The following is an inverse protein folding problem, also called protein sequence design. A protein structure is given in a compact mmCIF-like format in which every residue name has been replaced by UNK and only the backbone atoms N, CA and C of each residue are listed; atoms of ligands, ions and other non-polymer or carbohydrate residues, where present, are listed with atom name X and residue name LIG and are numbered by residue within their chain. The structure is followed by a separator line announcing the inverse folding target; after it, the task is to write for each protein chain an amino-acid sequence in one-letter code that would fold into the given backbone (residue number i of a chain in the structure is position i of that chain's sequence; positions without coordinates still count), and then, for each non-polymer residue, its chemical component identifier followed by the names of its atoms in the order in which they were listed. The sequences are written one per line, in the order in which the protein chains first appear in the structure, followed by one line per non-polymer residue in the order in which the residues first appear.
data_IF_633197447680
#
_entry.id   IF_633197447680
#
_cell.length_a   1.000
_cell.length_b   1.000
_cell.length_c   1.000
_cell.angle_alpha   90.00
_cell.angle_beta   90.00
_cell.angle_gamma   90.00
#
_symmetry.space_group_name_H-M   'P 1'
#
loop_
_entity.id
_entity.type
_entity.pdbx_description
1 polymer ?
#
# COMPACT_ATOMS: atom_id res chain seq x y z
N UNK A 1 70.58 -25.03 31.62
CA UNK A 1 68.98 -25.34 31.70
C UNK A 1 68.06 -24.67 31.40
N UNK A 2 67.85 -24.26 29.92
CA UNK A 2 66.76 -23.11 29.97
C UNK A 2 65.76 -23.42 29.45
N UNK A 3 64.46 -23.06 30.03
CA UNK A 3 62.84 -24.28 29.33
C UNK A 3 62.81 -22.23 28.86
N UNK A 4 62.28 -23.00 27.82
CA UNK A 4 61.63 -21.21 26.99
C UNK A 4 59.90 -22.14 27.09
N UNK A 5 59.50 -20.73 27.54
CA UNK A 5 58.16 -20.91 27.33
C UNK A 5 57.65 -20.74 26.18
N UNK A 6 56.51 -21.35 25.83
CA UNK A 6 56.04 -20.99 23.95
C UNK A 6 54.73 -20.22 24.50
N UNK A 7 54.61 -19.07 24.56
CA UNK A 7 53.45 -18.60 24.48
C UNK A 7 52.43 -18.41 23.34
N UNK A 8 51.43 -18.94 23.18
CA UNK A 8 50.07 -19.37 22.27
C UNK A 8 48.97 -18.74 22.48
N UNK A 9 49.36 -17.31 21.48
CA UNK A 9 48.58 -16.27 21.40
C UNK A 9 47.53 -16.93 20.38
N UNK A 10 46.22 -17.14 20.71
CA UNK A 10 44.87 -17.19 20.45
C UNK A 10 44.50 -15.95 20.09
N UNK A 11 44.82 -16.11 18.83
CA UNK A 11 43.53 -14.74 17.67
C UNK A 11 42.18 -14.69 17.77
N UNK A 12 41.31 -14.44 18.45
CA UNK A 12 39.62 -14.65 18.51
C UNK A 12 39.52 -13.28 17.34
N UNK A 13 39.26 -14.27 16.16
CA UNK A 13 38.72 -12.97 14.51
C UNK A 13 37.03 -13.02 15.34
N UNK A 14 36.80 -12.22 15.98
CA UNK A 14 35.31 -11.56 15.69
C UNK A 14 34.72 -11.58 14.78
N UNK A 15 34.18 -12.34 13.86
CA UNK A 15 33.05 -12.37 12.62
C UNK A 15 32.33 -11.20 13.31
N UNK A 16 32.05 -10.72 13.14
CA UNK A 16 30.88 -9.36 13.19
C UNK A 16 29.85 -9.73 11.84
N UNK A 17 29.16 -10.70 12.51
CA UNK A 17 27.77 -10.79 11.21
C UNK A 17 27.11 -9.49 11.18
N UNK A 18 27.58 -9.29 9.99
CA UNK A 18 26.72 -8.41 9.17
C UNK A 18 25.82 -8.98 9.12
N UNK A 19 24.39 -8.32 9.61
CA UNK A 19 23.19 -8.59 9.49
C UNK A 19 22.75 -8.34 8.02
N UNK A 20 22.52 -9.00 6.86
CA UNK A 20 21.92 -8.25 5.31
C UNK A 20 20.90 -8.11 6.11
N UNK A 21 20.39 -6.52 6.46
CA UNK A 21 18.91 -6.07 5.96
C UNK A 21 18.62 -6.63 4.44
N UNK A 22 17.83 -7.72 4.51
CA UNK A 22 17.05 -7.98 3.33
C UNK A 22 16.24 -7.09 3.11
N UNK A 23 16.66 -5.66 2.24
CA UNK A 23 15.66 -5.00 2.20
C UNK A 23 14.55 -5.73 1.22
N UNK A 24 13.20 -5.67 1.46
CA UNK A 24 12.44 -6.00 1.30
C UNK A 24 11.76 -5.78 -0.22
N UNK A 25 11.90 -6.39 -1.35
CA UNK A 25 11.65 -6.28 -2.80
C UNK A 25 10.25 -5.65 -3.01
N UNK A 26 10.34 -4.41 -3.41
CA UNK A 26 8.87 -3.89 -3.34
C UNK A 26 7.83 -4.59 -4.58
N UNK A 27 6.85 -4.39 -3.95
CA UNK A 27 5.59 -5.12 -4.90
C UNK A 27 5.07 -4.17 -5.82
N UNK A 28 4.52 -4.74 -6.95
CA UNK A 28 4.16 -3.83 -7.59
C UNK A 28 2.53 -3.14 -7.80
N UNK A 29 1.93 -2.16 -7.73
CA UNK A 29 0.82 -2.23 -7.40
C UNK A 29 0.43 -1.28 -8.34
N UNK A 30 -1.31 -1.75 -9.74
CA UNK A 30 -1.38 -1.96 -10.73
C UNK A 30 -2.69 -0.86 -10.32
N UNK A 31 -3.25 0.53 -11.02
CA UNK A 31 -4.59 1.07 -10.28
C UNK A 31 -4.74 1.53 -11.63
N UNK A 32 -6.35 1.35 -11.80
CA UNK A 32 -6.88 2.03 -12.53
C UNK A 32 -7.89 2.91 -12.12
N UNK A 33 -8.15 4.06 -12.49
CA UNK A 33 -9.11 5.08 -12.01
C UNK A 33 -10.20 4.97 -12.40
N UNK A 34 -11.48 4.83 -12.11
CA UNK A 34 -12.87 4.05 -12.55
C UNK A 34 -14.18 4.93 -12.25
N UNK A 35 -14.87 5.70 -13.22
CA UNK A 35 -16.10 6.31 -13.18
C UNK A 35 -17.40 5.19 -13.14
N UNK A 36 -18.53 5.04 -12.43
CA UNK A 36 -19.64 4.32 -12.97
C UNK A 36 -20.15 4.95 -14.04
N UNK A 37 -21.04 3.89 -14.76
CA UNK A 37 -21.68 4.13 -15.78
C UNK A 37 -23.11 4.44 -15.32
N UNK A 38 -24.13 5.04 -15.77
CA UNK A 38 -25.11 5.55 -15.58
C UNK A 38 -25.49 4.52 -14.57
N UNK A 39 -26.47 4.77 -14.35
CA UNK A 39 -27.68 3.56 -13.03
C UNK A 39 -26.77 2.93 -12.57
N UNK A 40 -25.70 2.52 -12.98
CA UNK A 40 -24.68 1.36 -11.66
C UNK A 40 -24.20 1.72 -10.41
N UNK A 41 -24.81 1.34 -9.16
CA UNK A 41 -23.96 1.15 -8.05
C UNK A 41 -22.75 0.66 -7.85
N UNK A 42 -22.13 0.90 -6.95
CA UNK A 42 -20.54 -0.04 -6.44
C UNK A 42 -20.86 -1.22 -6.33
N UNK A 43 -22.22 -1.37 -5.79
CA UNK A 43 -22.50 -2.98 -4.97
C UNK A 43 -22.50 -4.21 -6.28
N UNK A 44 -22.86 -3.39 -7.85
CA UNK A 44 -22.61 -4.39 -8.59
C UNK A 44 -21.59 -4.66 -9.11
N UNK A 45 -20.37 -3.59 -9.11
CA UNK A 45 -19.16 -3.92 -9.23
C UNK A 45 -18.37 -4.82 -8.43
N UNK A 46 -18.47 -4.93 -6.93
CA UNK A 46 -18.45 -5.31 -6.33
C UNK A 46 -18.60 -6.84 -6.62
N UNK A 47 -19.74 -7.39 -6.93
CA UNK A 47 -20.76 -8.23 -7.27
C UNK A 47 -20.25 -9.03 -8.42
N UNK A 48 -19.75 -8.48 -9.36
CA UNK A 48 -19.08 -8.49 -10.89
C UNK A 48 -17.74 -8.99 -9.95
N UNK A 49 -16.99 -7.97 -9.28
CA UNK A 49 -15.58 -8.69 -8.94
C UNK A 49 -15.28 -9.61 -8.30
N UNK A 50 -15.89 -9.94 -7.17
CA UNK A 50 -15.81 -11.08 -6.55
C UNK A 50 -16.34 -12.47 -7.11
N UNK A 51 -17.52 -11.87 -8.31
CA UNK A 51 -17.69 -13.40 -9.37
C UNK A 51 -17.05 -13.97 -10.39
N UNK A 52 -17.18 -12.74 -11.59
CA UNK A 52 -16.74 -13.27 -12.68
C UNK A 52 -15.02 -13.09 -12.81
N UNK A 53 -14.88 -11.52 -12.30
CA UNK A 53 -13.39 -11.65 -12.07
C UNK A 53 -12.47 -12.44 -11.95
N UNK A 54 -13.07 -12.92 -10.27
CA UNK A 54 -12.45 -13.76 -9.36
C UNK A 54 -12.58 -15.15 -9.88
N UNK A 55 -13.57 -15.46 -11.07
CA UNK A 55 -13.64 -17.17 -11.37
C UNK A 55 -11.95 -16.94 -12.53
N UNK A 56 -12.39 -15.43 -13.43
CA UNK A 56 -11.37 -15.36 -14.28
C UNK A 56 -9.77 -15.62 -14.29
N UNK A 57 -9.19 -14.72 -12.83
CA UNK A 57 -8.33 -15.03 -12.19
C UNK A 57 -8.00 -16.02 -11.74
N UNK A 58 -8.57 -16.82 -11.49
CA UNK A 58 -8.60 -17.88 -10.38
C UNK A 58 -8.33 -19.18 -11.71
N UNK A 59 -9.06 -18.89 -12.84
CA UNK A 59 -8.49 -19.70 -13.75
C UNK A 59 -7.27 -19.66 -14.60
N UNK A 60 -7.09 -18.39 -14.32
CA UNK A 60 -5.47 -18.21 -15.28
C UNK A 60 -4.26 -17.77 -13.99
N UNK A 61 -4.62 -18.17 -13.10
CA UNK A 61 -3.69 -18.67 -11.83
C UNK A 61 -2.94 -17.41 -11.82
N UNK A 62 -3.86 -16.06 -11.53
CA UNK A 62 -3.00 -15.15 -11.39
C UNK A 62 -2.34 -14.34 -9.93
N UNK A 63 -1.18 -14.41 -9.40
CA UNK A 63 -0.40 -14.68 -8.49
C UNK A 63 -0.81 -12.96 -8.02
N UNK A 64 -1.75 -12.37 -7.69
CA UNK A 64 -2.67 -11.22 -7.51
C UNK A 64 -2.82 -11.16 -6.10
N UNK A 65 -3.15 -10.21 -5.47
CA UNK A 65 -4.08 -9.44 -4.25
C UNK A 65 -5.10 -8.19 -4.72
N UNK A 66 -6.67 -8.57 -5.55
CA UNK A 66 -7.23 -7.63 -6.17
C UNK A 66 -7.95 -6.67 -4.84
N UNK A 67 -7.93 -5.15 -4.98
CA UNK A 67 -9.04 -4.66 -3.96
C UNK A 67 -9.91 -3.69 -4.76
N UNK A 68 -10.91 -3.12 -4.82
CA UNK A 68 -11.72 -1.74 -5.33
C UNK A 68 -11.57 -0.99 -3.79
N UNK A 69 -11.14 0.08 -4.21
CA UNK A 69 -11.25 1.41 -3.24
C UNK A 69 -12.36 2.00 -3.33
N UNK A 70 -13.76 2.31 -3.28
CA UNK A 70 -14.38 2.88 -3.15
C UNK A 70 -14.34 4.71 -2.37
N UNK A 71 -14.68 5.50 -3.00
CA UNK A 71 -14.00 7.20 -2.42
C UNK A 71 -15.25 7.57 -1.09
N UNK A 72 -14.87 7.49 -0.18
CA UNK A 72 -15.91 8.23 0.75
C UNK A 72 -15.92 9.73 1.30
N UNK A 73 -14.61 10.33 1.25
CA UNK A 73 -14.04 11.45 1.55
C UNK A 73 -13.03 12.32 0.70
N UNK A 74 -13.26 12.86 -0.33
CA UNK A 74 -12.06 13.57 -0.79
C UNK A 74 -11.68 14.76 -0.97
N UNK A 75 -10.69 15.16 -1.07
CA UNK A 75 -10.12 16.70 -1.41
C UNK A 75 -10.45 17.20 -2.62
N UNK A 76 -10.38 18.55 -2.48
CA UNK A 76 -11.12 19.61 -3.46
C UNK A 76 -9.82 19.28 -4.82
N UNK A 77 -10.13 19.17 -5.93
CA UNK A 77 -11.50 20.31 -7.03
C UNK A 77 -12.53 19.16 -6.83
N UNK A 78 -12.64 17.53 -6.08
CA UNK A 78 -13.56 16.88 -6.08
C UNK A 78 -14.17 15.79 -7.49
N UNK A 79 -13.32 15.82 -8.33
CA UNK A 79 -13.55 15.24 -9.35
C UNK A 79 -12.80 13.82 -9.64
N UNK A 80 -12.89 13.26 -8.10
CA UNK A 80 -11.80 11.90 -8.23
C UNK A 80 -13.04 10.71 -8.12
N UNK A 81 -12.31 9.62 -9.25
CA UNK A 81 -13.34 8.88 -9.79
C UNK A 81 -13.63 7.73 -8.51
N UNK A 82 -15.28 7.45 -8.89
CA UNK A 82 -15.73 6.66 -7.74
C UNK A 82 -15.31 5.46 -7.33
N UNK A 83 -14.81 4.97 -7.91
CA UNK A 83 -13.88 3.82 -7.59
C UNK A 83 -12.30 3.72 -7.90
N UNK A 84 -11.80 2.88 -7.25
CA UNK A 84 -9.86 2.77 -8.05
C UNK A 84 -9.88 1.12 -7.89
N UNK A 85 -9.82 0.43 -8.85
CA UNK A 85 -9.58 -0.82 -8.96
C UNK A 85 -7.83 -1.32 -8.80
N UNK A 86 -7.55 -1.80 -8.11
CA UNK A 86 -5.96 -2.40 -7.27
C UNK A 86 -5.68 -3.64 -7.25
N UNK A 87 -4.48 -3.68 -8.16
CA UNK A 87 -3.83 -5.29 -8.05
C UNK A 87 -2.56 -4.93 -7.97
N UNK A 88 -2.08 -5.73 -6.72
CA UNK A 88 -0.93 -6.07 -6.74
C UNK A 88 0.13 -7.34 -6.49
N UNK A 89 0.45 -7.30 -7.40
CA UNK A 89 1.62 -8.21 -7.92
C UNK A 89 3.26 -8.28 -6.84
N UNK A 90 3.46 -9.69 -6.90
CA UNK A 90 4.28 -10.00 -6.21
C UNK A 90 6.02 -9.25 -6.62
N UNK A 91 6.08 -9.68 -8.13
CA UNK A 91 7.17 -9.49 -9.25
C UNK A 91 6.60 -8.72 -10.54
N UNK A 92 6.87 -7.92 -10.95
CA UNK A 92 6.73 -7.56 -12.79
C UNK A 92 7.16 -9.01 -13.32
N UNK A 93 7.00 -9.79 -13.48
CA UNK A 93 7.32 -11.26 -14.25
C UNK A 93 5.77 -11.94 -13.75
N UNK A 94 5.02 -11.85 -12.58
CA UNK A 94 3.56 -11.45 -12.09
C UNK A 94 2.66 -10.65 -13.14
N UNK A 95 3.09 -9.57 -12.93
CA UNK A 95 2.30 -8.34 -13.32
C UNK A 95 2.10 -8.72 -15.10
N UNK A 96 3.27 -9.08 -15.91
CA UNK A 96 2.77 -9.14 -17.33
C UNK A 96 2.87 -10.71 -17.93
N UNK A 97 2.92 -11.46 -16.87
CA UNK A 97 2.08 -12.83 -17.06
C UNK A 97 0.46 -12.70 -17.45
N UNK A 98 -0.08 -12.02 -15.89
CA UNK A 98 -1.33 -11.63 -15.88
C UNK A 98 -1.47 -10.66 -17.41
N UNK A 99 -1.04 -9.36 -17.97
CA UNK A 99 -1.51 -8.44 -18.50
C UNK A 99 -1.50 -9.19 -20.26
N UNK A 100 -0.80 -10.15 -19.99
CA UNK A 100 -0.78 -11.11 -21.67
C UNK A 100 -1.76 -12.14 -21.33
N UNK A 101 -2.13 -12.33 -20.28
CA UNK A 101 -3.50 -13.73 -20.15
C UNK A 101 -4.64 -12.57 -20.35
N UNK A 102 -4.75 -11.56 -19.74
CA UNK A 102 -5.69 -10.12 -19.45
C UNK A 102 -5.93 -10.19 -21.37
N UNK A 103 -5.28 -9.84 -21.99
CA UNK A 103 -4.74 -9.56 -23.32
C UNK A 103 -5.30 -10.61 -24.77
N UNK A 104 -4.88 -11.43 -23.79
CA UNK A 104 -5.37 -13.06 -24.75
C UNK A 104 -6.78 -13.46 -24.48
N UNK A 105 -7.56 -13.80 -23.51
CA UNK A 105 -8.46 -14.51 -22.82
C UNK A 105 -9.67 -13.25 -22.07
N UNK A 106 -9.45 -12.15 -22.03
CA UNK A 106 -10.50 -11.52 -21.18
C UNK A 106 -11.70 -11.15 -21.60
N UNK A 107 -11.52 -10.88 -22.96
CA UNK A 107 -12.64 -10.49 -23.96
C UNK A 107 -14.20 -10.32 -23.49
N UNK A 108 -14.98 -11.74 -23.25
CA UNK A 108 -15.91 -11.72 -22.33
C UNK A 108 -16.27 -10.79 -20.83
N UNK A 109 -15.00 -11.09 -20.15
CA UNK A 109 -14.77 -10.46 -18.37
C UNK A 109 -14.79 -9.00 -18.63
N UNK A 110 -13.84 -8.79 -19.74
CA UNK A 110 -13.44 -7.30 -20.12
C UNK A 110 -15.17 -6.58 -20.45
N UNK A 111 -16.03 -7.04 -21.41
CA UNK A 111 -17.27 -6.48 -22.09
C UNK A 111 -17.98 -6.25 -20.87
N UNK A 112 -18.40 -7.53 -19.81
CA UNK A 112 -19.24 -7.57 -18.82
C UNK A 112 -18.70 -6.38 -17.84
N UNK A 113 -17.44 -6.47 -17.54
CA UNK A 113 -16.75 -5.19 -16.59
C UNK A 113 -17.11 -3.41 -17.58
N UNK A 114 -16.81 -3.45 -18.76
CA UNK A 114 -17.05 -2.49 -19.33
C UNK A 114 -18.66 -1.83 -19.52
N UNK A 115 -19.42 -2.74 -19.43
CA UNK A 115 -20.98 -1.97 -18.82
C UNK A 115 -20.91 -1.93 -17.49
N UNK A 116 -20.22 -2.05 -17.01
CA UNK A 116 -20.49 -1.57 -14.97
C UNK A 116 -19.57 -0.08 -15.55
N UNK A 117 -18.62 0.13 -15.72
CA UNK A 117 -17.55 1.14 -15.33
C UNK A 117 -16.72 1.46 -16.80
N UNK A 118 -16.16 2.98 -16.44
CA UNK A 118 -15.37 3.25 -17.54
C UNK A 118 -14.34 3.90 -16.85
N UNK A 119 -12.68 2.95 -17.07
CA UNK A 119 -11.50 3.30 -16.65
C UNK A 119 -10.63 3.71 -17.19
N UNK A 120 -9.66 4.65 -16.82
CA UNK A 120 -8.45 5.13 -17.12
C UNK A 120 -7.42 3.98 -17.45
N UNK A 121 -6.27 4.40 -17.98
CA UNK A 121 -5.30 3.37 -18.54
C UNK A 121 -4.74 3.19 -17.01
N UNK A 122 -4.16 2.27 -16.31
CA UNK A 122 -3.33 1.90 -15.64
C UNK A 122 -1.95 2.39 -14.99
N UNK A 123 -2.11 2.65 -14.09
CA UNK A 123 -0.73 2.99 -13.22
C UNK A 123 0.00 2.47 -12.74
N UNK A 124 1.45 2.13 -12.64
CA UNK A 124 2.15 1.26 -12.04
C UNK A 124 2.56 2.08 -10.79
N UNK A 125 2.79 1.34 -9.62
CA UNK A 125 3.54 2.25 -8.65
C UNK A 125 4.49 1.02 -7.57
N UNK A 126 5.77 1.20 -7.54
CA UNK A 126 6.25 0.22 -6.31
C UNK A 126 5.50 0.58 -4.88
N UNK A 127 5.40 -0.71 -3.93
CA UNK A 127 4.81 -0.95 -3.06
C UNK A 127 5.84 -0.91 -1.80
N UNK A 128 6.10 -0.19 -1.16
CA UNK A 128 7.01 -0.27 -0.14
C UNK A 128 6.64 -0.14 1.11
N UNK A 129 6.91 -1.81 2.22
CA UNK A 129 5.87 -1.63 3.45
C UNK A 129 6.74 -0.72 4.50
N UNK A 130 5.65 0.01 5.20
CA UNK A 130 6.41 1.16 6.71
C UNK A 130 5.81 0.90 7.19
N UNK A 131 4.77 -0.57 7.47
CA UNK A 131 4.37 -0.98 9.58
C UNK A 131 4.14 -2.48 9.10
N UNK A 132 3.05 -2.49 10.13
CA UNK A 132 2.66 -3.96 9.46
C UNK A 132 1.29 -4.04 9.19
N UNK A 133 1.20 -5.03 8.69
CA UNK A 133 -0.01 -5.24 7.75
C UNK A 133 -0.94 -5.68 8.68
N UNK A 134 -2.06 -5.21 8.81
CA UNK A 134 -3.42 -5.83 9.73
C UNK A 134 -3.84 -6.52 8.74
N UNK A 135 -4.85 -7.65 9.95
CA UNK A 135 -5.59 -8.58 9.58
C UNK A 135 -6.32 -8.16 8.34
N UNK A 136 -6.22 -9.65 7.82
CA UNK A 136 -7.33 -9.64 6.52
C UNK A 136 -8.61 -9.27 6.51
N UNK A 137 -9.41 -8.42 5.94
CA UNK A 137 -10.92 -8.01 6.16
C UNK A 137 -11.31 -7.96 4.52
N UNK A 138 -12.54 -8.56 4.75
CA UNK A 138 -13.09 -8.14 3.49
C UNK A 138 -13.57 -6.65 3.05
N UNK A 139 -13.42 -5.79 4.12
CA UNK A 139 -13.91 -4.62 3.40
C UNK A 139 -12.88 -3.95 5.01
N UNK A 140 -12.49 -2.52 4.85
CA UNK A 140 -11.83 -1.57 5.61
C UNK A 140 -11.47 -0.24 5.46
N UNK A 141 -11.36 0.24 5.98
CA UNK A 141 -11.40 1.84 6.06
C UNK A 141 -9.79 2.03 5.48
N UNK A 142 -9.66 2.91 4.30
CA UNK A 142 -8.33 3.35 3.90
C UNK A 142 -7.84 4.48 3.48
N UNK A 143 -7.23 5.11 4.32
CA UNK A 143 -6.38 6.63 4.59
C UNK A 143 -5.67 6.61 2.88
N UNK A 144 -5.53 7.44 1.88
CA UNK A 144 -4.50 7.65 1.17
C UNK A 144 -4.59 9.29 1.25
N UNK A 145 -2.95 9.18 1.15
CA UNK A 145 -2.14 10.59 1.28
C UNK A 145 -1.04 10.67 0.36
N UNK A 146 -1.59 11.62 -0.76
CA UNK A 146 -0.82 12.03 -1.95
C UNK A 146 0.38 13.28 -1.85
N UNK A 147 1.29 12.87 -2.18
CA UNK A 147 2.62 13.82 -1.37
C UNK A 147 3.41 14.40 -2.10
N UNK A 148 4.07 15.36 -2.14
CA UNK A 148 4.92 15.98 -2.41
C UNK A 148 6.32 16.30 -1.58
N UNK A 149 7.21 15.69 -1.51
CA UNK A 149 8.19 15.92 -0.53
C UNK A 149 8.52 17.38 -0.56
N UNK A 150 9.39 17.96 0.30
CA UNK A 150 9.95 18.96 0.76
C UNK A 150 11.27 18.97 0.53
N UNK A 151 11.92 20.32 0.08
CA UNK A 151 12.97 20.50 -0.45
C UNK A 151 14.46 19.43 0.09
N UNK A 152 14.86 18.64 -0.26
CA UNK A 152 15.84 18.28 0.34
C UNK A 152 15.59 17.28 1.01
N UNK A 153 14.31 16.27 0.94
CA UNK A 153 13.76 15.25 1.35
C UNK A 153 13.75 14.39 0.51
N UNK A 154 14.02 13.29 1.12
CA UNK A 154 13.96 11.92 0.08
C UNK A 154 12.76 10.57 0.59
N UNK A 155 12.46 9.84 -0.76
CA UNK A 155 11.46 8.67 -0.12
C UNK A 155 12.13 8.39 0.83
N UNK A 156 13.43 8.10 0.66
CA UNK A 156 14.32 7.18 2.47
C UNK A 156 13.59 7.90 3.72
N UNK A 157 13.38 9.25 3.70
CA UNK A 157 12.85 10.57 4.50
C UNK A 157 11.22 9.81 4.74
N UNK A 158 11.13 9.65 4.27
CA UNK A 158 9.21 9.42 3.99
C UNK A 158 8.97 7.82 4.18
N UNK A 159 10.01 7.22 4.39
CA UNK A 159 9.77 5.41 4.63
C UNK A 159 10.03 5.32 6.11
N UNK A 160 11.09 6.31 6.29
CA UNK A 160 11.59 5.99 8.44
C UNK A 160 10.53 7.23 9.35
N UNK A 161 9.85 8.05 8.32
CA UNK A 161 8.82 8.81 9.34
C UNK A 161 7.47 7.94 9.05
N UNK A 162 7.30 7.74 7.93
CA UNK A 162 5.85 6.32 8.25
C UNK A 162 6.42 5.03 8.73
N UNK A 163 6.97 4.68 9.49
CA UNK A 163 7.34 3.62 9.72
C UNK A 163 7.35 4.06 10.85
N UNK A 164 7.70 5.23 11.62
CA UNK A 164 8.02 5.59 13.16
C UNK A 164 6.44 5.91 13.55
N UNK A 165 5.87 6.39 12.59
CA UNK A 165 4.46 7.24 13.06
C UNK A 165 3.32 5.84 13.18
N UNK A 166 3.91 5.01 12.16
CA UNK A 166 3.08 3.36 12.14
C UNK A 166 3.28 3.19 13.84
N UNK A 167 4.52 2.41 14.22
CA UNK A 167 4.87 2.37 15.28
C UNK A 167 4.32 3.12 16.39
N UNK A 168 3.98 4.68 16.28
CA UNK A 168 3.60 5.53 17.31
C UNK A 168 2.03 4.90 17.57
N UNK A 169 1.82 5.15 16.01
CA UNK A 169 -0.24 5.09 16.12
C UNK A 169 -0.43 3.95 16.78
N UNK A 170 0.17 2.62 16.50
CA UNK A 170 -0.59 1.27 16.99
C UNK A 170 -0.06 1.02 18.58
N UNK A 171 0.80 1.71 19.08
CA UNK A 171 1.42 1.82 20.76
C UNK A 171 0.48 2.66 21.15
N UNK A 172 -0.25 3.59 20.30
CA UNK A 172 -1.47 4.56 21.52
C UNK A 172 -2.51 3.92 21.27
N UNK A 173 -3.37 3.21 19.98
CA UNK A 173 -4.49 2.55 19.86
C UNK A 173 -4.68 1.21 20.89
N UNK A 174 -3.43 0.73 21.03
CA UNK A 174 -3.33 -0.69 21.38
C UNK A 174 -3.83 -1.80 20.44
N UNK A 175 -3.48 -1.64 19.42
CA UNK A 175 -4.02 -2.18 18.15
C UNK A 175 -3.05 -2.25 17.06
N UNK A 176 -3.82 -2.58 16.28
CA UNK A 176 -2.84 -2.93 14.58
C UNK A 176 -3.78 -1.74 13.46
N UNK A 177 -3.25 -0.93 12.94
CA UNK A 177 -3.15 -0.84 11.65
C UNK A 177 -1.59 -0.73 10.71
N UNK A 178 -1.92 -1.12 9.50
CA UNK A 178 -0.82 -0.76 8.22
C UNK A 178 -0.75 0.54 7.72
N UNK A 179 0.75 0.49 7.13
CA UNK A 179 1.00 1.55 6.28
C UNK A 179 1.77 1.01 5.38
N UNK A 180 2.09 1.68 4.25
CA UNK A 180 2.58 1.49 3.26
C UNK A 180 2.83 2.41 2.60
N UNK A 181 4.15 2.93 2.07
CA UNK A 181 4.39 4.24 0.78
C UNK A 181 4.10 3.68 -0.43
N UNK A 182 3.96 4.49 -1.57
CA UNK A 182 3.78 4.13 -3.37
C UNK A 182 4.59 5.16 -3.78
N UNK A 183 5.55 4.60 -4.61
CA UNK A 183 6.44 5.53 -4.93
C UNK A 183 6.16 5.38 -6.82
N UNK A 184 5.89 6.59 -7.70
CA UNK A 184 5.77 5.85 -9.28
C UNK A 184 6.77 5.18 -10.09
N UNK A 185 6.41 4.40 -10.45
CA UNK A 185 6.93 3.28 -11.56
C UNK A 185 7.00 3.79 -12.92
N UNK A 186 5.66 3.38 -13.02
CA UNK A 186 5.53 3.78 -14.93
C UNK A 186 4.11 4.54 -14.96
N UNK A 187 3.96 5.36 -15.54
CA UNK A 187 2.72 6.24 -16.39
C UNK A 187 1.87 7.62 -15.17
N UNK A 188 2.64 7.58 -14.55
CA UNK A 188 2.73 8.87 -13.60
C UNK A 188 3.73 9.93 -12.96
N UNK A 189 2.90 11.05 -13.36
CA UNK A 189 3.68 12.74 -12.97
C UNK A 189 2.64 13.26 -11.48
N UNK A 190 3.14 14.22 -11.12
CA UNK A 190 2.58 15.13 -10.39
C UNK A 190 2.70 15.17 -8.37
N UNK A 191 3.20 13.48 -9.09
CA UNK A 191 3.59 13.89 -6.98
C UNK A 191 4.86 12.53 -6.82
N UNK A 192 5.39 12.72 -5.43
CA UNK A 192 6.88 11.87 -5.35
C UNK A 192 6.27 10.94 -4.87
N UNK A 193 5.25 10.75 -3.92
CA UNK A 193 4.44 9.26 -3.58
C UNK A 193 3.40 9.48 -3.02
N UNK A 194 2.44 8.34 -2.85
CA UNK A 194 1.18 7.97 -1.90
C UNK A 194 1.73 6.88 -0.62
N UNK A 195 1.10 7.56 0.68
CA UNK A 195 1.66 7.25 1.98
C UNK A 195 -0.02 6.67 2.23
N UNK A 196 -0.46 4.88 2.33
CA UNK A 196 -1.52 4.13 2.69
C UNK A 196 -1.65 3.99 4.49
N UNK A 197 -2.61 3.85 5.12
CA UNK A 197 -2.95 3.39 6.16
C UNK A 197 -4.10 2.92 6.17
N UNK A 198 -4.40 1.95 6.81
CA UNK A 198 -5.34 1.04 6.91
C UNK A 198 -5.39 0.20 8.29
N UNK A 199 -6.82 -0.59 8.89
CA UNK A 199 -7.30 -1.40 9.86
C UNK A 199 -8.36 -1.58 9.79
N UNK A 200 -8.69 -2.53 11.14
CA UNK A 200 -10.26 -2.27 10.84
C UNK A 200 -11.13 -1.24 11.85
N UNK A 201 -12.27 -1.51 11.51
CA UNK A 201 -12.76 0.48 11.75
C UNK A 201 -12.98 0.69 12.93
N UNK A 202 -12.85 -0.32 13.79
CA UNK A 202 -12.53 0.19 15.50
C UNK A 202 -11.29 0.55 15.99
N UNK A 203 -10.00 0.31 14.91
CA UNK A 203 -8.75 1.02 14.89
C UNK A 203 -8.40 1.87 14.30
N UNK A 204 -9.08 2.33 13.15
CA UNK A 204 -8.91 3.58 12.64
C UNK A 204 -9.39 4.40 13.25
N UNK A 205 -11.11 4.40 13.44
CA UNK A 205 -11.89 5.39 14.31
C UNK A 205 -10.58 5.93 15.86
N UNK A 206 -10.23 5.11 16.45
CA UNK A 206 -9.33 5.21 17.54
C UNK A 206 -8.12 6.24 17.02
N UNK A 207 -7.56 5.92 16.02
CA UNK A 207 -6.53 6.64 14.90
C UNK A 207 -7.02 8.12 15.42
N UNK A 208 -8.23 8.55 14.47
CA UNK A 208 -8.51 9.61 13.80
C UNK A 208 -9.42 10.43 15.34
N UNK A 209 -9.66 9.56 16.10
CA UNK A 209 -9.50 10.39 17.32
C UNK A 209 -8.87 10.61 17.77
N UNK A 210 -7.52 10.22 17.91
CA UNK A 210 -5.99 10.70 18.55
C UNK A 210 -5.68 11.76 17.53
N UNK A 211 -6.29 11.95 16.13
CA UNK A 211 -5.77 13.20 15.35
C UNK A 211 -6.54 14.05 15.89
N UNK A 212 -7.84 14.01 15.81
CA UNK A 212 -8.80 14.89 16.30
C UNK A 212 -8.60 15.53 17.75
N UNK A 213 -7.93 14.83 18.85
CA UNK A 213 -7.96 15.52 20.04
C UNK A 213 -6.39 16.08 19.69
N UNK A 214 -5.68 15.70 18.85
CA UNK A 214 -4.43 16.60 18.90
C UNK A 214 -3.05 15.38 20.02
N UNK A 215 -3.82 14.37 20.45
CA UNK A 215 -2.43 13.44 20.86
C UNK A 215 -1.80 12.95 20.35
N UNK A 216 -2.19 12.74 18.94
CA UNK A 216 -1.02 12.30 17.71
C UNK A 216 -0.09 13.78 17.05
N UNK A 217 -0.26 14.74 17.34
CA UNK A 217 0.16 15.74 17.19
C UNK A 217 1.06 15.87 18.32
N UNK A 218 0.84 15.89 19.33
CA UNK A 218 1.64 16.28 20.79
C UNK A 218 2.77 15.01 20.53
N UNK A 219 2.30 13.62 20.47
CA UNK A 219 2.89 12.54 20.56
C UNK A 219 4.54 12.57 19.68
N UNK A 220 3.80 12.98 18.00
CA UNK A 220 4.69 13.25 16.76
C UNK A 220 5.57 14.08 17.34
N UNK A 221 5.07 15.45 18.06
CA UNK A 221 6.37 16.82 18.61
C UNK A 221 6.89 15.71 19.21
N UNK A 222 6.72 15.31 20.41
CA UNK A 222 7.18 15.06 21.41
C UNK A 222 8.27 14.01 20.65
N UNK A 223 8.32 13.14 19.85
CA UNK A 223 9.50 11.99 19.11
C UNK A 223 10.45 13.02 18.30
N UNK A 224 10.21 14.03 18.23
CA UNK A 224 10.73 14.55 16.80
C UNK A 224 10.53 14.36 15.49
N UNK A 225 9.20 13.95 15.28
CA UNK A 225 8.96 13.42 14.13
C UNK A 225 8.17 14.65 13.33
N UNK A 226 8.79 15.11 12.03
CA UNK A 226 8.67 16.14 11.44
C UNK A 226 7.68 15.48 10.05
N UNK A 227 7.14 15.63 9.39
CA UNK A 227 6.50 15.34 8.16
C UNK A 227 7.94 15.98 6.96
N UNK A 228 8.01 14.90 6.09
CA UNK A 228 9.16 15.27 5.17
C UNK A 228 8.30 15.87 4.14
N UNK A 229 7.00 16.07 3.72
CA UNK A 229 5.92 15.94 2.68
C UNK A 229 4.82 17.19 3.13
N UNK A 230 4.58 17.26 2.23
CA UNK A 230 2.94 17.80 2.18
C UNK A 230 2.28 17.12 1.22
N UNK A 231 0.84 16.85 2.22
CA UNK A 231 0.39 16.07 1.76
C UNK A 231 -1.45 16.30 1.48
N UNK A 232 -2.03 15.78 0.61
CA UNK A 232 -3.35 15.63 0.37
C UNK A 232 -4.21 14.44 0.67
N UNK A 233 -4.75 14.48 1.72
CA UNK A 233 -5.70 13.23 2.17
C UNK A 233 -7.34 12.97 2.08
N UNK A 234 -7.06 11.83 1.28
CA UNK A 234 -8.72 11.16 0.86
C UNK A 234 -8.06 10.16 2.32
N UNK A 235 -10.07 9.51 1.82
CA UNK A 235 -10.48 8.69 2.84
C UNK A 235 -11.48 7.51 1.54
N UNK A 236 -11.11 6.50 1.79
CA UNK A 236 -11.55 5.03 0.81
C UNK A 236 -12.35 4.09 1.78
N UNK A 237 -12.98 3.60 0.96
CA UNK A 237 -13.41 2.32 1.45
C UNK A 237 -13.10 1.04 0.96
N UNK A 238 -11.76 0.34 1.36
CA UNK A 238 -10.91 -0.92 0.03
C UNK A 238 -11.91 -2.09 0.50
N UNK A 239 -12.34 -2.43 0.01
CA UNK A 239 -13.31 -4.21 -0.58
C UNK A 239 -11.92 -4.97 -0.90
N UNK A 240 -11.72 -6.19 -0.31
CA UNK A 240 -11.16 -7.12 -0.87
C UNK A 240 -11.68 -8.04 -2.18
N UNK A 241 -11.14 -8.13 -3.33
CA UNK A 241 -11.94 -9.16 -4.14
C UNK A 241 -10.87 -10.42 -4.40
N UNK A 242 -9.88 -10.39 -4.20
CA UNK A 242 -9.18 -11.64 -4.65
C UNK A 242 -8.14 -11.82 -3.89
N UNK A 243 -7.79 -13.01 -3.00
CA UNK A 243 -6.79 -12.81 -2.55
C UNK A 243 -5.91 -14.30 -2.27
N UNK A 244 -4.20 -14.34 -2.67
CA UNK A 244 -3.60 -15.26 -2.81
C UNK A 244 -2.42 -15.03 -2.05
#
# INVERSE_FOLDING_TARGET
MFKRLLVVGALSLSVSAMAAHHEETPMISEIYECSLNDGVAVSQVLDFARSDFKAFADKNDFAMNSFIWEAVAVSPPYDEPDLRWVNYFPTWGDYFASEDAWRATAQDVAADLFELVSCSKARTLAVHNAGAQPPAAQEKPLIAMVCNLDEGKTIGDALAYRKAVNKMANGMIKGSVGSAVFTPALGITGFDYVAMVTGTTADMAKVMDNVRSGKALKAMRAAGLENPAQCVTDLHRSHLVVSR
#
